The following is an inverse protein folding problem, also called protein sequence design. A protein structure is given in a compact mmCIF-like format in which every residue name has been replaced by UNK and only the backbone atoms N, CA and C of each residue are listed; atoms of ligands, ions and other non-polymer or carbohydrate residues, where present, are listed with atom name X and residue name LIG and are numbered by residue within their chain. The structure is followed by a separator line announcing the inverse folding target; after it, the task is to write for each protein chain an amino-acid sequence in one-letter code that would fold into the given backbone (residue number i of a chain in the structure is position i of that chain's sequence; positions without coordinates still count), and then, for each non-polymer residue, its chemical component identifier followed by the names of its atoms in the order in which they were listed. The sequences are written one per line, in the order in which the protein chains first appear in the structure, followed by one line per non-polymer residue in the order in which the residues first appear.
data_IF_817429877350
#
_entry.id   IF_817429877350
#
_cell.length_a   1.000
_cell.length_b   1.000
_cell.length_c   1.000
_cell.angle_alpha   90.00
_cell.angle_beta   90.00
_cell.angle_gamma   90.00
#
_symmetry.space_group_name_H-M   'P 1'
#
loop_
_entity.id
_entity.type
_entity.pdbx_description
1 polymer ?
#
# COMPACT_ATOMS: atom_id res chain seq x y z
N UNK A 1 -8.88 7.91 -22.66
CA UNK A 1 -9.70 7.75 -21.66
C UNK A 1 -10.56 8.99 -20.88
N UNK A 2 -12.26 8.89 -21.10
CA UNK A 2 -13.10 9.28 -20.80
C UNK A 2 -12.89 10.09 -19.33
N UNK A 3 -13.38 11.17 -19.43
CA UNK A 3 -12.81 12.19 -17.52
C UNK A 3 -13.31 11.31 -16.77
N UNK A 4 -14.15 10.94 -16.72
CA UNK A 4 -14.96 10.22 -15.34
C UNK A 4 -13.57 9.21 -14.79
N UNK A 5 -12.72 8.27 -15.42
CA UNK A 5 -12.26 7.73 -15.10
C UNK A 5 -10.87 7.79 -14.69
N UNK A 6 -10.56 9.31 -15.13
CA UNK A 6 -9.49 10.19 -14.54
C UNK A 6 -9.69 10.36 -12.90
N UNK A 7 -11.34 11.40 -13.08
CA UNK A 7 -11.59 12.29 -12.04
C UNK A 7 -11.83 10.73 -10.74
N UNK A 8 -12.38 9.24 -11.12
CA UNK A 8 -12.49 8.69 -10.30
C UNK A 8 -11.20 8.03 -9.70
N UNK A 9 -10.27 8.18 -10.42
CA UNK A 9 -8.52 7.74 -10.37
C UNK A 9 -8.27 8.28 -9.28
N UNK A 10 -8.21 9.80 -9.41
CA UNK A 10 -7.71 11.09 -8.80
C UNK A 10 -8.33 10.77 -7.19
N UNK A 11 -9.73 10.70 -7.08
CA UNK A 11 -10.58 10.47 -6.19
C UNK A 11 -10.33 9.15 -5.07
N UNK A 12 -9.71 7.95 -5.97
CA UNK A 12 -9.50 6.60 -5.05
C UNK A 12 -7.65 6.84 -4.51
N UNK A 13 -6.80 7.58 -5.55
CA UNK A 13 -5.82 7.84 -4.91
C UNK A 13 -5.44 8.92 -3.64
N UNK A 14 -6.52 10.00 -4.17
CA UNK A 14 -6.87 10.85 -2.77
C UNK A 14 -7.27 10.30 -0.94
N UNK A 15 -8.35 9.20 -1.69
CA UNK A 15 -8.79 8.61 -0.45
C UNK A 15 -7.45 7.87 0.50
N UNK A 16 -6.95 7.18 -0.83
CA UNK A 16 -5.47 6.78 -0.10
C UNK A 16 -4.86 7.17 0.41
N UNK A 17 -4.38 8.27 0.01
CA UNK A 17 -3.33 9.30 0.89
C UNK A 17 -4.01 9.81 1.70
N UNK A 18 -4.48 10.76 1.98
CA UNK A 18 -5.21 10.98 3.32
C UNK A 18 -5.26 9.55 4.26
N UNK A 19 -5.46 8.60 3.72
CA UNK A 19 -5.67 7.47 4.77
C UNK A 19 -4.09 6.96 5.43
N UNK A 20 -3.29 7.80 4.85
CA UNK A 20 -1.83 7.49 5.85
C UNK A 20 -1.81 8.75 6.50
N UNK A 21 -2.03 9.94 6.31
CA UNK A 21 -2.43 10.76 7.56
C UNK A 21 -2.94 10.03 8.93
N UNK A 22 -3.95 10.11 8.97
CA UNK A 22 -4.79 9.33 9.48
C UNK A 22 -4.00 8.28 10.29
N UNK A 23 -3.24 7.40 9.93
CA UNK A 23 -2.81 6.26 10.27
C UNK A 23 -1.67 6.79 10.98
N UNK A 24 -0.95 8.17 10.51
CA UNK A 24 0.10 8.38 11.87
C UNK A 24 -0.85 9.19 13.04
N UNK A 25 -1.33 9.76 12.51
CA UNK A 25 -2.58 9.77 14.21
C UNK A 25 -3.02 8.78 14.96
N UNK A 26 -3.26 7.60 14.45
CA UNK A 26 -4.02 6.66 15.13
C UNK A 26 -2.83 6.14 15.88
N UNK A 27 -1.87 5.88 15.19
CA UNK A 27 -0.55 5.29 15.80
C UNK A 27 -0.55 5.90 16.81
N UNK A 28 -0.69 7.19 16.78
CA UNK A 28 0.22 7.44 18.32
C UNK A 28 -0.85 7.66 19.56
N UNK A 29 -2.36 7.38 19.45
CA UNK A 29 -3.07 6.99 20.53
C UNK A 29 -3.09 5.51 20.62
N UNK A 30 -3.15 4.65 19.65
CA UNK A 30 -3.72 3.11 20.03
C UNK A 30 -2.28 2.59 19.28
N UNK A 31 -1.96 1.41 19.73
CA UNK A 31 -0.98 0.58 19.45
C UNK A 31 -1.11 0.11 18.22
N UNK A 32 -0.09 -0.04 17.00
CA UNK A 32 -0.25 -0.46 15.91
C UNK A 32 -1.21 -1.54 14.97
N UNK A 33 -0.47 -2.97 15.87
CA UNK A 33 -1.33 -3.50 15.82
C UNK A 33 -2.36 -3.43 15.58
N UNK A 34 -3.09 -2.82 16.99
CA UNK A 34 -4.60 -2.73 17.18
C UNK A 34 -4.88 -2.12 15.88
N UNK A 35 -4.87 -0.67 15.60
CA UNK A 35 -5.31 -0.05 14.76
C UNK A 35 -5.73 -0.55 13.19
N UNK A 36 -4.53 -1.20 12.85
CA UNK A 36 -4.22 -2.62 11.67
C UNK A 36 -5.76 -3.67 11.94
N UNK A 37 -5.51 -3.92 13.30
CA UNK A 37 -6.66 -5.04 13.30
C UNK A 37 -8.36 -4.29 13.58
N UNK A 38 -8.26 -3.07 13.94
CA UNK A 38 -9.59 -2.15 13.99
C UNK A 38 -9.98 -1.52 12.04
N UNK A 39 -8.89 -1.45 11.77
CA UNK A 39 -9.37 -1.07 10.47
C UNK A 39 -9.49 -2.19 9.81
N UNK A 40 -9.10 -3.20 9.77
CA UNK A 40 -9.76 -4.36 8.77
C UNK A 40 -11.13 -4.79 9.45
N UNK A 41 -11.17 -4.98 10.71
CA UNK A 41 -12.37 -5.22 11.45
C UNK A 41 -13.32 -4.82 10.84
N UNK A 42 -12.98 -3.44 10.76
CA UNK A 42 -14.21 -2.41 10.25
C UNK A 42 -14.85 -2.28 8.63
N UNK A 43 -13.75 -2.72 7.71
CA UNK A 43 -13.73 -3.47 6.34
C UNK A 43 -14.18 -4.51 6.47
N UNK A 44 -14.18 -5.72 7.36
CA UNK A 44 -14.81 -6.94 7.39
C UNK A 44 -15.68 -7.28 7.33
N UNK A 45 -16.40 -6.45 8.96
CA UNK A 45 -17.75 -6.61 9.33
C UNK A 45 -19.05 -6.30 7.92
N UNK A 46 -19.11 -4.57 7.35
CA UNK A 46 -19.95 -4.44 6.26
C UNK A 46 -19.93 -5.07 5.40
N UNK A 47 -18.54 -5.94 5.25
CA UNK A 47 -18.42 -6.95 3.60
C UNK A 47 -18.83 -8.50 3.83
N UNK A 48 -19.11 -8.75 4.98
CA UNK A 48 -19.17 -10.36 5.25
C UNK A 48 -20.98 -9.87 4.87
N UNK A 49 -21.90 -8.95 5.56
CA UNK A 49 -23.23 -9.15 4.87
C UNK A 49 -23.38 -8.70 3.55
N UNK A 50 -22.56 -7.61 2.70
CA UNK A 50 -23.08 -7.14 1.44
C UNK A 50 -22.21 -8.16 0.57
N UNK A 51 -21.01 -8.80 0.20
CA UNK A 51 -20.39 -9.22 -0.57
C UNK A 51 -20.59 -10.92 -0.24
N UNK A 52 -20.79 -11.18 -1.08
CA UNK A 52 -20.85 -13.20 -1.61
C UNK A 52 -19.59 -13.66 -1.11
N UNK A 53 -19.47 -14.33 0.01
CA UNK A 53 -18.14 -15.56 -0.04
C UNK A 53 -17.40 -15.87 -1.29
N UNK A 54 -16.08 -15.29 -1.63
CA UNK A 54 -15.45 -15.88 -2.24
C UNK A 54 -15.15 -17.70 -2.37
N UNK A 55 -14.98 -18.39 -3.56
CA UNK A 55 -15.22 -19.67 -4.01
C UNK A 55 -13.76 -20.13 -3.92
N UNK A 56 -12.85 -20.20 -2.74
CA UNK A 56 -11.63 -20.22 -2.33
C UNK A 56 -11.23 -21.30 -1.06
N UNK A 57 -10.45 -22.02 -1.15
CA UNK A 57 -10.08 -22.79 0.27
C UNK A 57 -9.80 -21.65 0.91
N UNK A 58 -10.33 -22.20 2.25
CA UNK A 58 -10.25 -21.39 3.62
C UNK A 58 -8.63 -20.96 3.98
N UNK A 59 -7.57 -21.99 3.72
CA UNK A 59 -6.57 -21.84 4.11
C UNK A 59 -6.01 -20.58 3.23
N UNK A 60 -5.81 -20.64 1.63
CA UNK A 60 -5.62 -19.22 0.81
C UNK A 60 -6.35 -18.29 1.74
N UNK A 61 -7.73 -18.02 1.89
CA UNK A 61 -8.02 -17.05 2.31
C UNK A 61 -7.37 -16.60 3.94
N UNK A 62 -7.72 -17.16 4.73
CA UNK A 62 -6.51 -16.86 5.84
C UNK A 62 -5.33 -16.28 6.05
N UNK A 63 -4.43 -17.36 4.75
CA UNK A 63 -2.90 -16.86 4.65
C UNK A 63 -2.74 -15.87 3.44
N UNK A 64 -4.10 -14.81 2.96
CA UNK A 64 -3.84 -13.97 2.10
C UNK A 64 -4.17 -12.83 3.53
N UNK A 65 -5.00 -13.38 4.49
CA UNK A 65 -5.39 -12.14 4.91
C UNK A 65 -4.49 -11.92 5.72
N UNK A 66 -3.51 -12.93 6.74
CA UNK A 66 -2.63 -12.58 7.36
C UNK A 66 -1.49 -12.53 6.81
N UNK A 67 -0.98 -12.16 5.66
CA UNK A 67 -0.12 -11.93 4.57
C UNK A 67 -0.57 -10.30 4.33
N UNK A 68 -1.17 -10.08 4.17
CA UNK A 68 -1.37 -8.39 3.80
C UNK A 68 -1.92 -8.13 5.04
N UNK A 69 -2.44 -8.46 6.12
CA UNK A 69 -3.14 -7.74 7.11
C UNK A 69 -2.00 -7.58 7.71
N UNK A 70 -1.28 -8.66 8.50
CA UNK A 70 -0.45 -8.58 9.89
C UNK A 70 1.06 -8.63 8.99
N UNK A 71 0.58 -8.73 7.85
CA UNK A 71 2.32 -9.16 7.51
C UNK A 71 2.62 -7.38 7.10
N UNK A 72 2.02 -7.18 5.53
CA UNK A 72 1.97 -6.02 4.87
C UNK A 72 1.44 -4.74 6.29
N UNK A 73 0.64 -4.37 6.35
CA UNK A 73 -0.12 -3.44 6.80
C UNK A 73 0.35 -3.81 8.27
N UNK A 74 0.65 -4.18 8.94
CA UNK A 74 1.39 -4.68 10.61
C UNK A 74 2.58 -4.34 10.68
N UNK A 75 3.06 -4.73 9.98
CA UNK A 75 4.28 -3.96 10.10
C UNK A 75 4.91 -2.40 9.07
N UNK A 76 3.99 -2.05 8.26
CA UNK A 76 3.96 -0.79 7.81
C UNK A 76 3.35 0.35 8.94
N UNK A 77 2.02 -0.05 9.59
CA UNK A 77 1.87 0.39 11.21
C UNK A 77 3.54 0.99 12.09
N UNK A 78 3.54 -0.40 12.42
CA UNK A 78 4.80 -0.46 13.01
C UNK A 78 6.17 0.22 12.86
N UNK A 79 6.43 0.81 11.26
CA UNK A 79 7.53 1.06 10.82
C UNK A 79 6.78 2.98 11.42
N UNK A 80 5.78 2.84 11.01
CA UNK A 80 5.16 4.51 11.15
C UNK A 80 5.11 4.84 12.88
N UNK A 81 5.01 4.18 13.16
CA UNK A 81 5.65 4.51 14.86
C UNK A 81 6.53 4.18 15.44
N UNK A 82 7.29 3.75 14.79
CA UNK A 82 8.97 3.51 15.09
C UNK A 82 9.66 5.03 14.29
N UNK A 83 9.00 6.33 13.76
CA UNK A 83 9.09 7.22 13.12
C UNK A 83 9.25 7.13 11.58
N UNK A 84 8.88 6.46 11.17
CA UNK A 84 8.95 6.58 9.32
C UNK A 84 7.72 7.59 9.11
N UNK A 85 7.75 8.81 8.32
CA UNK A 85 6.99 9.78 7.86
C UNK A 85 6.05 9.28 7.00
N UNK A 86 5.12 9.72 6.87
CA UNK A 86 3.82 8.68 6.29
C UNK A 86 4.00 9.04 4.77
N UNK A 87 4.36 10.12 4.31
CA UNK A 87 5.44 9.86 2.97
C UNK A 87 6.04 8.88 2.52
N UNK A 88 7.08 8.60 3.35
CA UNK A 88 7.78 7.83 3.13
C UNK A 88 7.19 6.46 3.61
N UNK A 89 6.51 6.08 4.31
CA UNK A 89 5.60 4.46 3.87
C UNK A 89 5.01 4.71 2.90
N UNK A 90 4.10 6.02 2.40
CA UNK A 90 3.94 5.62 0.65
C UNK A 90 4.36 5.07 -0.07
N UNK A 91 5.44 5.82 -0.21
CA UNK A 91 6.05 5.71 -1.02
C UNK A 91 7.42 4.04 -1.12
N UNK A 92 7.26 3.74 0.01
CA UNK A 92 7.38 1.96 0.28
C UNK A 92 6.42 0.92 -0.38
N UNK A 93 4.87 1.53 0.25
CA UNK A 93 4.17 0.71 -0.69
C UNK A 93 4.36 0.70 -2.09
N UNK A 94 4.35 1.65 -2.64
CA UNK A 94 4.40 1.85 -4.15
C UNK A 94 5.35 0.83 -4.70
N UNK A 95 6.54 1.08 -3.96
CA UNK A 95 7.80 0.07 -4.55
C UNK A 95 7.19 -1.62 -4.49
N UNK A 96 6.30 -1.63 -4.05
CA UNK A 96 5.05 -3.20 -4.62
C UNK A 96 5.18 -3.35 -5.56
N UNK A 97 5.19 -2.30 -6.48
CA UNK A 97 4.57 -2.86 -7.60
C UNK A 97 5.78 -3.41 -8.83
N UNK A 98 7.13 -3.01 -8.39
CA UNK A 98 8.32 -3.68 -8.92
C UNK A 98 8.75 -4.49 -8.23
N UNK A 99 7.84 -5.25 -7.37
CA UNK A 99 8.24 -6.56 -6.54
C UNK A 99 6.98 -7.34 -7.06
N UNK A 100 6.09 -7.11 -7.24
CA UNK A 100 5.04 -8.12 -7.72
C UNK A 100 5.50 -7.77 -9.57
N UNK A 101 5.72 -6.98 -10.25
CA UNK A 101 6.14 -7.30 -11.87
C UNK A 101 7.41 -8.35 -11.80
N UNK A 102 8.00 -8.42 -10.61
CA UNK A 102 9.39 -9.05 -11.18
C UNK A 102 8.88 -10.71 -10.59
N UNK A 103 8.26 -10.36 -9.14
CA UNK A 103 7.44 -12.14 -8.98
C UNK A 103 6.71 -12.96 -10.30
N UNK A 104 5.72 -11.96 -10.26
CA UNK A 104 5.04 -12.30 -11.63
C UNK A 104 6.41 -12.75 -12.94
N UNK A 105 7.39 -12.52 -13.75
CA UNK A 105 8.46 -12.73 -14.37
C UNK A 105 8.44 -14.21 -13.42
N UNK A 106 8.82 -14.22 -12.64
CA UNK A 106 9.88 -15.27 -11.96
C UNK A 106 8.90 -16.63 -11.84
N UNK A 107 7.89 -16.18 -11.30
CA UNK A 107 6.94 -17.43 -10.85
C UNK A 107 6.18 -18.00 -12.22
N UNK A 108 5.53 -17.10 -12.70
CA UNK A 108 4.43 -16.97 -14.21
C UNK A 108 5.05 -17.06 -14.97
N UNK A 109 6.14 -16.85 -15.48
CA UNK A 109 7.37 -16.27 -16.50
C UNK A 109 6.44 -15.91 -17.74
N UNK A 110 5.59 -14.56 -16.96
CA UNK A 110 5.07 -13.50 -18.43
C UNK A 110 6.00 -12.66 -18.20
N UNK A 111 6.54 -12.62 -19.59
CA UNK A 111 7.44 -11.27 -19.76
C UNK A 111 6.83 -9.79 -19.98
N UNK A 112 7.89 -9.49 -19.13
CA UNK A 112 7.19 -7.80 -19.07
C UNK A 112 6.95 -7.40 -20.36
N UNK A 113 5.67 -6.44 -20.87
CA UNK A 113 5.76 -5.91 -22.14
C UNK A 113 6.57 -4.90 -21.81
N UNK A 114 7.05 -4.08 -23.23
CA UNK A 114 7.61 -3.02 -23.21
C UNK A 114 6.88 -1.57 -22.60
N UNK A 115 5.54 -2.03 -22.85
CA UNK A 115 4.99 -0.69 -21.99
C UNK A 115 4.66 -0.73 -20.82
N UNK A 116 5.06 -1.59 -19.97
CA UNK A 116 5.16 -2.11 -18.55
C UNK A 116 6.58 -1.72 -17.96
N UNK A 117 7.18 -1.87 -18.74
CA UNK A 117 9.30 -1.63 -18.31
C UNK A 117 8.75 0.03 -18.38
N UNK A 118 8.43 0.50 -19.61
CA UNK A 118 8.41 2.10 -19.72
C UNK A 118 7.29 2.57 -18.55
N UNK A 119 6.59 2.26 -18.32
CA UNK A 119 5.46 2.81 -17.16
C UNK A 119 5.84 2.62 -15.72
N UNK A 120 7.03 1.18 -15.82
CA UNK A 120 7.48 0.99 -14.31
C UNK A 120 8.66 2.62 -14.51
N UNK A 121 9.36 2.19 -15.25
CA UNK A 121 11.08 3.60 -15.03
C UNK A 121 10.42 4.90 -15.21
N UNK A 122 9.07 5.06 -15.68
CA UNK A 122 8.47 6.69 -15.49
C UNK A 122 7.87 6.35 -13.92
N UNK A 123 7.07 5.93 -13.14
CA UNK A 123 7.57 5.34 -11.95
C UNK A 123 8.40 5.23 -10.91
N UNK A 124 9.12 4.88 -11.59
CA UNK A 124 10.08 4.75 -10.13
C UNK A 124 11.12 5.82 -10.63
N UNK A 125 11.10 6.94 -11.35
CA UNK A 125 11.13 8.29 -11.63
C UNK A 125 10.73 9.15 -10.70
N UNK A 126 9.40 9.14 -10.61
CA UNK A 126 8.47 9.51 -10.21
C UNK A 126 8.64 9.42 -8.48
N UNK A 127 9.18 8.55 -7.93
CA UNK A 127 9.51 8.12 -6.95
C UNK A 127 10.48 8.17 -6.34
N UNK A 128 11.78 8.28 -7.33
CA UNK A 128 13.26 8.67 -6.82
C UNK A 128 12.81 10.48 -6.95
N UNK A 129 11.66 11.62 -7.74
CA UNK A 129 12.51 12.68 -7.42
C UNK A 129 11.67 12.71 -5.85
N UNK A 130 10.50 11.82 -5.70
CA UNK A 130 9.65 12.33 -3.98
C UNK A 130 11.26 12.10 -3.05
N UNK A 131 11.28 10.63 -3.42
CA UNK A 131 12.21 10.52 -2.70
C UNK A 131 13.08 11.58 -2.13
N UNK A 132 14.14 12.15 -3.22
CA UNK A 132 15.20 12.99 -2.86
C UNK A 132 14.44 14.40 -2.56
N UNK A 133 13.74 14.92 -3.35
CA UNK A 133 12.70 16.11 -2.16
C UNK A 133 12.70 16.08 -0.73
N UNK A 134 12.68 14.41 -0.57
CA UNK A 134 12.33 14.26 1.11
C UNK A 134 13.36 13.88 2.10
N UNK A 135 14.60 13.52 1.30
CA UNK A 135 16.24 13.05 1.60
C UNK A 135 16.74 14.73 1.76
N UNK A 136 16.47 15.65 1.43
CA UNK A 136 16.65 17.10 1.40
C UNK A 136 15.75 17.73 2.99
N UNK A 137 14.79 17.10 2.99
CA UNK A 137 13.75 17.79 4.07
C UNK A 137 14.24 17.20 5.45
N UNK A 138 15.11 15.84 5.28
CA UNK A 138 15.28 15.10 6.14
C UNK A 138 16.95 15.65 6.42
N UNK A 139 17.03 16.08 7.67
CA UNK A 139 18.41 16.60 8.13
C UNK A 139 18.58 15.85 8.49
N UNK A 140 20.14 15.20 7.61
CA UNK A 140 21.19 14.16 8.27
C UNK A 140 21.99 15.06 9.61
N UNK A 141 21.64 15.58 9.92
CA UNK A 141 22.29 15.78 11.12
C UNK A 141 21.34 16.19 12.31
N UNK A 142 21.83 15.11 13.46
CA UNK A 142 21.26 15.27 15.01
C UNK A 142 20.93 17.12 15.31
#
# INVERSE_FOLDING_TARGET
MPLRHILLALAVAMVWGVSFVAIRWGVDEVSPLLLTALRYVFAALPAVFFIKRPQVDWRVLVGYGLAIGVGQFGLLFIAIKLGMPAGLSSLVVQLQVFFTIFLAFLFFSERPNGWQVAGAAVAFAGIAVIALDRLDGAALLP
#
